data_IF_080199365872
#
_entry.id   IF_080199365872
#
_cell.length_a   1.000
_cell.length_b   1.000
_cell.length_c   1.000
_cell.angle_alpha   90.00
_cell.angle_beta   90.00
_cell.angle_gamma   90.00
#
_symmetry.space_group_name_H-M   'P 1'
#
loop_
_entity.id
_entity.type
_entity.pdbx_description
1 polymer ?
#
# COMPACT_ATOMS: atom_id res chain seq x y z
N UNK A 1 6.01 48.63 -12.72
CA UNK A 1 5.30 47.73 -13.17
C UNK A 1 5.49 46.56 -11.48
N UNK A 2 4.29 46.71 -11.35
CA UNK A 2 4.43 45.90 -9.24
C UNK A 2 3.90 44.71 -9.49
N UNK A 3 5.24 43.74 -9.74
CA UNK A 3 5.00 42.28 -9.97
C UNK A 3 3.94 41.65 -8.63
N UNK A 4 2.99 41.35 -9.30
CA UNK A 4 1.91 40.48 -8.47
C UNK A 4 2.87 39.74 -7.18
N UNK A 5 3.03 39.29 -6.08
CA UNK A 5 3.94 37.81 -5.79
C UNK A 5 2.97 36.70 -5.60
N UNK A 6 1.63 36.89 -6.16
CA UNK A 6 0.47 35.63 -5.58
C UNK A 6 0.40 34.74 -6.64
N UNK A 7 0.98 35.03 -8.01
CA UNK A 7 0.88 34.10 -9.64
C UNK A 7 1.46 33.02 -9.44
N UNK A 8 2.09 32.19 -8.31
CA UNK A 8 2.74 30.87 -8.03
C UNK A 8 2.00 30.21 -7.09
N UNK A 9 0.59 30.20 -5.79
CA UNK A 9 0.37 29.74 -5.15
C UNK A 9 -0.41 28.64 -5.84
N UNK A 10 0.04 27.39 -5.48
CA UNK A 10 -0.95 26.10 -5.78
C UNK A 10 -2.20 26.41 -4.62
N UNK A 11 -3.23 26.08 -4.76
CA UNK A 11 -4.37 26.17 -4.34
C UNK A 11 -4.46 25.39 -2.27
N UNK A 12 -3.58 26.24 -1.64
CA UNK A 12 -3.52 25.51 -0.37
C UNK A 12 -5.14 25.56 0.69
N UNK A 13 -5.58 25.01 1.04
CA UNK A 13 -6.75 25.14 1.77
C UNK A 13 -6.92 25.81 3.41
N UNK A 14 -7.74 26.54 3.14
CA UNK A 14 -8.23 27.61 4.42
C UNK A 14 -7.09 27.97 5.58
N UNK A 15 -6.83 26.60 6.17
CA UNK A 15 -6.53 25.90 6.96
C UNK A 15 -4.86 26.35 6.56
N UNK A 16 -3.97 25.75 6.03
CA UNK A 16 -2.70 26.47 5.51
C UNK A 16 -2.49 27.86 4.92
N UNK A 17 -3.96 28.27 4.51
CA UNK A 17 -3.97 30.20 4.01
C UNK A 17 -3.56 30.42 5.59
N UNK A 18 -4.53 31.04 6.61
CA UNK A 18 -4.44 31.44 7.82
C UNK A 18 -3.20 31.40 8.49
N UNK A 19 -2.57 30.56 8.87
CA UNK A 19 -0.73 31.00 8.89
C UNK A 19 0.14 31.68 8.57
N UNK A 20 -0.15 31.80 6.51
CA UNK A 20 0.30 32.46 5.83
C UNK A 20 0.19 34.09 6.04
N UNK A 21 -0.73 34.45 6.44
CA UNK A 21 -1.21 35.48 6.79
C UNK A 21 -0.54 36.49 7.92
N UNK A 22 -0.71 35.24 8.53
CA UNK A 22 -0.45 36.01 10.34
C UNK A 22 1.62 35.85 10.17
N UNK A 23 2.08 35.03 9.08
CA UNK A 23 3.39 35.56 8.92
C UNK A 23 3.70 36.38 8.38
N UNK A 24 3.16 37.12 7.33
CA UNK A 24 2.65 38.20 7.11
C UNK A 24 2.67 39.68 7.89
N UNK A 25 2.86 39.62 9.36
CA UNK A 25 2.53 40.38 10.35
C UNK A 25 0.49 40.86 10.14
N UNK A 26 -0.03 40.27 9.79
CA UNK A 26 -1.55 40.68 9.65
C UNK A 26 -2.10 39.99 11.25
N UNK A 27 -2.17 40.71 11.48
CA UNK A 27 -3.14 39.32 12.92
C UNK A 27 -4.98 39.86 12.54
N UNK A 28 -5.02 38.67 12.13
CA UNK A 28 -6.73 38.87 11.54
C UNK A 28 -7.56 37.55 12.13
N UNK A 29 -8.59 37.98 12.10
CA UNK A 29 -9.46 36.54 12.98
C UNK A 29 -9.51 35.92 11.90
N UNK A 30 -9.13 34.40 12.09
CA UNK A 30 -9.41 33.16 11.69
C UNK A 30 -10.95 32.93 10.82
N UNK A 31 -11.51 33.55 11.30
CA UNK A 31 -13.28 33.49 11.41
C UNK A 31 -13.09 34.67 9.85
N UNK A 32 -12.80 35.61 10.01
CA UNK A 32 -12.73 37.13 8.84
C UNK A 32 -11.88 36.51 7.51
N UNK A 33 -10.79 35.72 7.62
CA UNK A 33 -9.95 35.31 6.89
C UNK A 33 -10.62 34.08 6.01
N UNK A 34 -11.59 33.28 6.96
CA UNK A 34 -12.02 32.44 5.99
C UNK A 34 -13.55 32.84 5.60
N UNK A 35 -13.94 33.75 5.64
CA UNK A 35 -15.48 34.62 4.58
C UNK A 35 -14.89 34.83 3.79
N UNK A 36 -13.66 35.84 4.08
CA UNK A 36 -13.04 36.40 2.39
C UNK A 36 -12.31 35.35 1.51
N UNK A 37 -11.71 33.88 1.79
CA UNK A 37 -11.19 33.17 1.45
C UNK A 37 -12.67 32.69 0.48
N UNK A 38 -13.79 32.20 1.23
CA UNK A 38 -14.94 31.91 0.52
C UNK A 38 -15.44 32.76 -0.28
N UNK A 39 -15.92 34.12 -0.20
CA UNK A 39 -16.29 35.13 -1.08
C UNK A 39 -15.42 35.47 -2.49
N UNK A 40 -14.01 35.16 -2.08
CA UNK A 40 -13.21 34.88 -3.33
C UNK A 40 -13.11 34.05 -3.91
N UNK A 41 -14.00 33.02 -3.90
CA UNK A 41 -13.67 31.63 -4.90
C UNK A 41 -12.83 30.50 -4.37
N UNK A 42 -12.01 30.81 -3.74
CA UNK A 42 -10.48 30.30 -3.39
C UNK A 42 -10.88 28.64 -2.78
N UNK A 43 -11.98 28.00 -2.46
CA UNK A 43 -12.21 27.01 -1.85
C UNK A 43 -11.61 25.94 -2.81
N UNK A 44 -10.78 25.23 -2.13
CA UNK A 44 -10.16 24.31 -3.09
C UNK A 44 -10.96 22.91 -3.33
N UNK A 45 -11.80 22.69 -4.18
CA UNK A 45 -12.89 21.68 -4.16
C UNK A 45 -12.25 20.12 -3.73
N UNK A 46 -13.20 19.93 -2.74
CA UNK A 46 -12.26 18.76 -1.76
C UNK A 46 -12.60 17.37 -2.59
N UNK A 47 -11.70 16.95 -2.95
CA UNK A 47 -11.89 15.41 -4.28
C UNK A 47 -12.90 14.71 -3.72
N UNK A 48 -13.99 14.64 -3.82
CA UNK A 48 -15.28 13.78 -3.52
C UNK A 48 -14.59 12.35 -3.97
N UNK A 49 -14.39 11.76 -2.55
CA UNK A 49 -14.51 9.99 -3.20
C UNK A 49 -15.47 9.74 -4.30
N UNK A 50 -14.50 9.23 -4.81
CA UNK A 50 -15.61 8.43 -6.40
C UNK A 50 -16.25 7.45 -5.74
N UNK A 51 -17.76 7.20 -5.04
CA UNK A 51 -18.02 6.06 -4.37
C UNK A 51 -18.11 5.08 -5.81
N UNK A 52 -17.52 4.04 -5.61
CA UNK A 52 -16.92 2.96 -6.48
C UNK A 52 -18.18 1.98 -6.35
N UNK A 53 -18.65 1.85 -7.49
CA UNK A 53 -19.44 1.09 -8.05
C UNK A 53 -19.61 -0.35 -6.52
N UNK A 54 -20.76 -0.45 -6.01
CA UNK A 54 -21.01 -1.52 -5.22
C UNK A 54 -20.49 -2.83 -5.78
N UNK A 55 -19.27 -3.52 -6.21
CA UNK A 55 -18.80 -3.99 -6.65
C UNK A 55 -18.96 -5.33 -5.49
N UNK A 56 -19.97 -6.61 -6.04
CA UNK A 56 -20.30 -7.51 -4.97
C UNK A 56 -18.57 -7.92 -4.27
N UNK A 57 -18.73 -7.74 -2.75
CA UNK A 57 -17.90 -8.24 -2.31
C UNK A 57 -17.61 -9.77 -1.82
N UNK A 58 -17.46 -10.50 -2.75
CA UNK A 58 -17.49 -11.79 -2.31
C UNK A 58 -15.98 -12.06 -0.70
N UNK A 59 -16.61 -12.54 0.24
CA UNK A 59 -16.09 -12.71 1.04
C UNK A 59 -14.60 -12.95 1.12
N UNK A 60 -13.71 -12.77 1.25
CA UNK A 60 -12.28 -13.66 1.61
C UNK A 60 -12.74 -15.01 2.01
N UNK A 61 -11.89 -16.05 1.44
CA UNK A 61 -12.43 -17.48 1.93
C UNK A 61 -11.70 -17.32 3.09
N UNK A 62 -11.58 -17.61 4.19
CA UNK A 62 -10.90 -17.69 4.72
C UNK A 62 -10.32 -19.65 5.51
N UNK A 63 -9.07 -19.59 4.88
CA UNK A 63 -8.45 -20.92 5.19
C UNK A 63 -9.52 -21.27 6.66
N UNK A 64 -9.19 -23.22 6.49
CA UNK A 64 -9.70 -23.66 7.46
C UNK A 64 -8.69 -24.16 8.45
N UNK A 65 -7.32 -24.16 8.37
CA UNK A 65 -6.75 -24.69 9.45
C UNK A 65 -5.20 -23.57 8.86
N UNK A 66 -4.43 -23.90 9.43
CA UNK A 66 -2.90 -23.32 9.99
C UNK A 66 -2.42 -24.33 8.27
N UNK A 67 -1.13 -23.12 7.97
CA UNK A 67 -0.67 -23.44 7.11
C UNK A 67 -1.01 -24.03 5.43
N UNK A 68 -2.25 -23.69 5.26
CA UNK A 68 -3.01 -23.88 4.10
C UNK A 68 -2.58 -22.67 2.80
N UNK A 69 -2.74 -21.42 3.27
CA UNK A 69 -2.67 -20.20 2.95
C UNK A 69 -1.99 -19.44 3.32
N UNK A 70 -0.58 -18.95 2.35
CA UNK A 70 -0.06 -17.96 2.79
C UNK A 70 -0.44 -16.71 1.86
N UNK A 71 -0.10 -15.59 2.28
CA UNK A 71 0.01 -14.09 1.58
C UNK A 71 1.03 -13.52 1.40
N UNK A 72 1.60 -13.05 0.31
CA UNK A 72 2.51 -12.43 0.19
C UNK A 72 2.11 -11.20 -0.48
N UNK A 73 3.09 -9.91 0.05
CA UNK A 73 3.21 -8.94 -0.71
C UNK A 73 4.38 -8.08 -0.30
N UNK A 74 4.76 -6.89 -0.89
CA UNK A 74 5.69 -6.31 -1.11
C UNK A 74 5.91 -4.71 -1.01
N UNK A 75 6.32 -4.51 0.61
CA UNK A 75 6.28 -3.13 0.87
C UNK A 75 7.63 -2.29 0.32
N UNK A 76 7.26 -1.49 -0.10
CA UNK A 76 8.24 -0.12 -0.59
C UNK A 76 8.30 0.89 0.42
N UNK A 77 10.06 0.60 0.68
CA UNK A 77 9.95 2.42 1.87
C UNK A 77 12.16 2.41 1.12
N UNK A 78 11.95 3.62 2.10
CA UNK A 78 13.27 4.59 1.91
C UNK A 78 14.18 4.63 3.49
N UNK A 79 15.69 4.36 3.13
CA UNK A 79 16.41 5.03 4.33
C UNK A 79 16.51 6.23 4.17
N UNK A 80 16.98 6.97 5.32
CA UNK A 80 17.08 8.13 5.76
C UNK A 80 17.93 8.83 4.86
N UNK A 81 18.99 7.62 3.93
CA UNK A 81 20.35 8.22 3.22
C UNK A 81 19.06 8.20 1.35
N UNK A 82 17.98 8.27 1.39
CA UNK A 82 17.32 8.35 -0.13
C UNK A 82 17.50 7.00 -0.57
N UNK A 83 18.20 5.91 -0.23
CA UNK A 83 18.16 4.46 -1.03
C UNK A 83 16.37 3.61 -1.06
N UNK A 84 15.84 3.35 -2.22
CA UNK A 84 14.67 2.60 -1.43
C UNK A 84 15.26 1.30 -0.78
N UNK A 85 14.28 0.61 -0.41
CA UNK A 85 14.30 -0.67 0.07
C UNK A 85 13.08 -1.46 -0.30
N UNK A 86 12.98 -2.52 -0.40
CA UNK A 86 12.11 -3.80 -0.92
C UNK A 86 11.99 -4.65 0.23
N UNK A 87 11.23 -4.84 0.78
CA UNK A 87 10.09 -5.75 2.01
C UNK A 87 9.49 -6.59 1.36
N UNK A 88 9.77 -7.96 1.61
CA UNK A 88 9.01 -8.73 1.53
C UNK A 88 7.94 -9.54 2.45
N UNK A 89 7.09 -9.62 2.48
CA UNK A 89 6.23 -10.03 3.93
C UNK A 89 5.81 -10.88 3.61
N UNK A 90 5.09 -11.95 4.29
CA UNK A 90 4.58 -13.44 4.04
C UNK A 90 3.98 -13.60 5.65
N UNK A 91 2.26 -13.58 5.54
CA UNK A 91 1.68 -14.49 6.47
C UNK A 91 1.17 -15.43 5.89
N UNK A 92 0.55 -16.27 7.27
CA UNK A 92 -0.38 -17.20 7.30
C UNK A 92 -1.62 -16.66 7.46
N UNK A 93 -2.52 -16.64 6.52
CA UNK A 93 -3.83 -16.37 6.26
C UNK A 93 -4.78 -17.01 7.54
N UNK A 94 -5.18 -18.23 8.21
CA UNK A 94 -5.14 -18.79 8.63
C UNK A 94 -5.02 -18.08 10.08
N UNK A 95 -3.81 -18.15 10.61
CA UNK A 95 -3.07 -17.92 11.92
C UNK A 95 -2.94 -16.67 12.40
N UNK A 96 -2.68 -15.88 11.15
CA UNK A 96 -2.39 -14.44 11.17
C UNK A 96 -0.56 -13.76 11.34
N UNK A 97 -0.09 -14.93 11.95
CA UNK A 97 1.38 -15.17 11.66
C UNK A 97 2.17 -14.83 11.03
N UNK A 98 3.12 -13.78 11.10
CA UNK A 98 4.12 -13.24 10.33
C UNK A 98 5.09 -14.45 10.22
N UNK A 99 5.13 -15.08 8.44
CA UNK A 99 6.34 -16.10 8.44
C UNK A 99 7.60 -15.85 8.66
N UNK A 100 7.73 -14.59 7.40
CA UNK A 100 9.00 -13.81 7.46
C UNK A 100 8.44 -12.60 6.75
N UNK A 101 10.12 -11.45 7.14
CA UNK A 101 9.99 -10.33 6.86
C UNK A 101 11.15 -9.97 6.28
N UNK A 102 11.47 -9.72 4.94
CA UNK A 102 12.64 -9.80 4.28
C UNK A 102 12.76 -8.66 3.72
N UNK A 103 14.13 -8.20 4.05
CA UNK A 103 14.72 -6.41 3.46
C UNK A 103 15.80 -6.92 2.75
N UNK A 104 15.46 -6.01 1.78
CA UNK A 104 16.90 -6.04 0.93
C UNK A 104 16.80 -4.88 -0.36
N UNK A 105 17.63 -3.92 -0.81
CA UNK A 105 17.65 -3.09 -2.06
C UNK A 105 16.97 -3.48 -3.14
N UNK A 106 16.77 -4.95 -3.65
CA UNK A 106 16.25 -5.85 -4.44
C UNK A 106 15.67 -7.19 -4.15
N UNK A 107 14.75 -7.29 -4.71
CA UNK A 107 14.47 -8.83 -4.47
C UNK A 107 13.97 -9.54 -5.41
N UNK A 108 14.56 -10.34 -6.43
CA UNK A 108 13.85 -11.04 -7.70
C UNK A 108 13.34 -12.85 -7.51
N UNK A 109 12.73 -12.85 -8.41
CA UNK A 109 11.30 -13.78 -8.48
C UNK A 109 12.48 -15.31 -7.51
N UNK A 110 13.75 -15.29 -7.87
CA UNK A 110 14.80 -16.64 -7.29
C UNK A 110 15.04 -16.30 -6.06
N UNK A 111 15.11 -14.95 -5.79
CA UNK A 111 14.92 -14.78 -3.98
C UNK A 111 14.01 -14.94 -3.60
N UNK A 112 12.37 -14.92 -3.74
CA UNK A 112 11.32 -15.25 -3.16
C UNK A 112 11.49 -16.98 -2.90
N UNK A 113 12.07 -17.64 -3.97
CA UNK A 113 11.60 -18.86 -3.92
C UNK A 113 12.59 -19.39 -2.85
N UNK A 114 14.03 -19.08 -2.88
CA UNK A 114 14.96 -19.64 -1.41
C UNK A 114 13.99 -18.82 -0.07
N UNK A 115 13.51 -17.64 -0.26
CA UNK A 115 12.49 -17.29 1.14
C UNK A 115 11.84 -18.16 1.66
N UNK A 116 10.86 -18.67 0.40
CA UNK A 116 9.81 -19.54 0.56
C UNK A 116 10.49 -20.84 1.26
N UNK A 117 11.48 -21.33 0.72
CA UNK A 117 12.06 -22.84 0.88
C UNK A 117 12.61 -22.53 2.07
N UNK A 118 13.10 -21.08 2.65
CA UNK A 118 13.74 -21.20 3.99
C UNK A 118 12.32 -21.52 5.07
N UNK A 119 11.30 -20.54 5.17
CA UNK A 119 10.14 -20.88 6.11
C UNK A 119 9.95 -22.34 5.60
N UNK A 120 9.72 -23.03 4.21
CA UNK A 120 8.96 -24.46 4.16
C UNK A 120 9.64 -25.54 5.36
N UNK A 121 11.07 -25.30 5.83
CA UNK A 121 11.89 -25.98 6.06
C UNK A 121 11.57 -26.35 7.63
N UNK A 122 10.84 -25.03 8.16
CA UNK A 122 10.12 -25.08 9.52
C UNK A 122 8.51 -25.54 9.59
N UNK A 123 7.98 -25.67 8.39
CA UNK A 123 6.59 -25.48 8.43
C UNK A 123 5.72 -26.76 7.59
N UNK A 124 6.54 -27.05 6.55
CA UNK A 124 6.24 -27.67 5.52
C UNK A 124 5.53 -26.42 4.09
N UNK A 125 5.56 -26.92 2.78
CA UNK A 125 4.68 -26.29 1.92
C UNK A 125 3.80 -25.59 1.99
N UNK A 126 2.77 -24.52 1.69
CA UNK A 126 1.48 -24.50 1.75
C UNK A 126 0.63 -25.07 0.81
N UNK A 127 -0.69 -25.06 0.60
CA UNK A 127 -1.05 -25.73 -0.52
C UNK A 127 -1.21 -24.61 -1.28
N UNK A 128 -1.46 -23.14 -0.60
CA UNK A 128 -2.09 -22.13 -1.84
C UNK A 128 -1.16 -21.00 -1.42
N UNK A 129 -0.50 -20.37 -2.41
CA UNK A 129 -0.30 -18.66 -2.02
C UNK A 129 -0.74 -17.84 -2.56
N UNK A 130 -1.46 -16.61 -2.03
CA UNK A 130 -1.82 -15.94 -2.41
C UNK A 130 -1.03 -14.52 -2.73
N UNK A 131 -0.58 -13.65 -3.95
CA UNK A 131 0.07 -12.68 -4.26
C UNK A 131 -0.62 -11.22 -5.36
N UNK A 132 0.43 -10.39 -5.11
CA UNK A 132 -0.58 -9.96 -6.66
C UNK A 132 -0.04 -9.93 -7.72
N UNK A 133 0.08 -9.21 -8.50
CA UNK A 133 0.70 -9.38 -10.20
C UNK A 133 2.13 -8.62 -10.00
N UNK A 134 2.72 -8.51 -9.12
CA UNK A 134 3.98 -7.82 -9.48
C UNK A 134 5.17 -8.93 -10.35
N UNK A 135 6.07 -8.40 -10.91
CA UNK A 135 7.01 -9.24 -11.73
C UNK A 135 7.59 -10.03 -11.34
N UNK A 136 8.00 -10.15 -9.88
CA UNK A 136 8.42 -10.90 -9.22
C UNK A 136 7.80 -12.08 -8.72
N UNK A 137 6.46 -12.17 -8.84
CA UNK A 137 5.08 -12.73 -8.56
C UNK A 137 5.05 -13.46 -9.75
N UNK A 138 5.54 -12.90 -10.83
CA UNK A 138 4.56 -13.25 -12.17
C UNK A 138 5.96 -13.98 -13.20
N UNK A 139 6.93 -14.41 -12.46
CA UNK A 139 8.04 -15.12 -13.11
C UNK A 139 8.23 -16.56 -12.91
N UNK A 140 9.02 -16.92 -14.12
CA UNK A 140 8.79 -18.49 -14.34
C UNK A 140 9.79 -19.36 -13.22
N UNK A 141 10.44 -18.57 -12.48
CA UNK A 141 11.17 -19.48 -11.42
C UNK A 141 10.56 -19.21 -10.35
N UNK A 142 8.74 -18.45 -9.65
CA UNK A 142 8.15 -19.02 -9.15
C UNK A 142 7.02 -20.21 -9.48
N UNK A 143 6.83 -19.55 -10.51
CA UNK A 143 5.76 -20.86 -11.12
C UNK A 143 6.53 -22.14 -11.33
N UNK A 144 7.89 -22.47 -11.31
CA UNK A 144 8.09 -23.66 -12.00
C UNK A 144 8.41 -24.09 -10.15
N UNK A 145 8.97 -23.54 -9.39
CA UNK A 145 9.20 -24.01 -8.04
C UNK A 145 7.84 -24.25 -7.43
N UNK A 146 6.52 -23.49 -7.57
CA UNK A 146 5.12 -23.73 -7.24
C UNK A 146 4.88 -24.90 -7.76
N UNK A 147 5.06 -25.52 -9.06
CA UNK A 147 4.76 -27.13 -9.55
C UNK A 147 5.41 -27.89 -8.98
N UNK A 148 6.82 -27.79 -9.00
CA UNK A 148 7.94 -28.49 -8.06
C UNK A 148 6.73 -29.46 -6.82
N UNK A 149 6.95 -28.42 -6.37
CA UNK A 149 6.08 -28.07 -4.40
C UNK A 149 4.94 -28.71 -4.43
N UNK A 150 4.12 -28.70 -5.68
CA UNK A 150 2.40 -29.09 -5.24
C UNK A 150 1.91 -27.77 -4.79
N UNK A 151 2.62 -26.44 -5.38
CA UNK A 151 1.95 -25.32 -4.67
C UNK A 151 0.55 -24.57 -5.45
N UNK A 152 -0.39 -24.11 -5.32
CA UNK A 152 -1.20 -23.57 -6.10
C UNK A 152 -1.00 -21.48 -5.89
N UNK A 153 -0.39 -21.31 -6.95
CA UNK A 153 -0.37 -19.48 -6.98
C UNK A 153 -1.70 -18.97 -7.09
N UNK A 154 -2.59 -18.45 -6.36
CA UNK A 154 -3.50 -17.52 -6.56
C UNK A 154 -3.23 -15.78 -6.87
N UNK A 155 -2.88 -16.12 -7.74
CA UNK A 155 -3.07 -14.13 -8.58
C UNK A 155 -4.03 -13.27 -8.29
N UNK A 156 -3.67 -12.13 -6.89
CA UNK A 156 -5.25 -11.03 -6.95
C UNK A 156 -5.59 -10.70 -8.40
N UNK A 157 -6.87 -10.31 -8.85
CA UNK A 157 -7.18 -9.64 -9.53
C UNK A 157 -6.64 -8.54 -9.26
N UNK A 158 -6.27 -7.22 -10.39
CA UNK A 158 -6.54 -6.11 -10.47
C UNK A 158 -7.34 -5.33 -10.23
N UNK A 159 -7.21 -4.37 -9.62
CA UNK A 159 -8.88 -3.82 -8.89
C UNK A 159 -9.53 -4.24 -7.83
N UNK A 160 -8.97 -5.36 -7.10
CA UNK A 160 -9.90 -6.22 -6.15
C UNK A 160 -8.81 -6.76 -4.79
N UNK A 161 -8.43 -5.17 -4.37
CA UNK A 161 -7.83 -5.73 -3.15
C UNK A 161 -8.16 -5.99 -1.71
N UNK A 162 -9.72 -6.60 -1.55
CA UNK A 162 -10.43 -7.08 -0.67
C UNK A 162 -9.83 -8.60 -0.42
N UNK A 163 -8.92 -9.21 -1.72
CA UNK A 163 -8.46 -10.89 -2.01
C UNK A 163 -6.98 -10.60 -1.54
N UNK A 164 -6.76 -9.68 -1.52
CA UNK A 164 -5.50 -9.47 -0.27
C UNK A 164 -5.36 -9.05 1.22
N UNK A 165 -7.00 -8.80 1.33
CA UNK A 165 -6.83 -7.84 2.96
C UNK A 165 -6.60 -8.53 3.96
N UNK A 166 -5.79 -9.94 4.09
CA UNK A 166 -5.40 -10.33 5.29
C UNK A 166 -4.00 -9.84 4.92
N UNK A 167 -2.37 -9.71 4.40
CA UNK A 167 -1.79 -9.03 4.09
C UNK A 167 -1.52 -7.64 4.33
N UNK A 168 -2.37 -6.72 3.55
CA UNK A 168 -2.86 -5.74 3.78
C UNK A 168 -3.19 -5.41 4.80
N UNK A 169 -3.94 -5.70 5.75
CA UNK A 169 -4.03 -5.57 7.18
C UNK A 169 -3.00 -5.51 8.15
N UNK A 170 -1.58 -6.51 7.82
CA UNK A 170 -0.96 -6.95 8.48
C UNK A 170 0.51 -5.59 8.16
N UNK A 171 0.57 -5.22 6.86
CA UNK A 171 1.40 -4.28 6.15
C UNK A 171 1.07 -3.38 6.65
N UNK A 172 -0.39 -2.49 7.13
CA UNK A 172 -1.15 -1.45 7.40
C UNK A 172 -0.89 -0.86 8.83
N UNK A 173 -0.28 -1.74 9.93
CA UNK A 173 0.03 -1.55 11.34
C UNK A 173 1.10 -1.33 11.62
#
# INVERSE_FOLDING_TARGET
EQINPWINFQPLGWISFAPLVTREGLCVNHKRVYRIYQLNGLSVKRRRRRKGLATERLPLLRPMAPNLTWSMDFVMDALATGRRIKCLTCVDDFTKECLTVTVAFGISGVQVTRILDSIALFRGYPATIRTDQGPEFTCRALDQWAFEHGVELRLIQPGKPTQNGFIESFNGR
#
